data_IF_988482049161
#
_entry.id   IF_988482049161
#
_cell.length_a   1.000
_cell.length_b   1.000
_cell.length_c   1.000
_cell.angle_alpha   90.00
_cell.angle_beta   90.00
_cell.angle_gamma   90.00
#
_symmetry.space_group_name_H-M   'P 1'
#
loop_
_entity.id
_entity.type
_entity.pdbx_description
1 polymer ?
#
# COMPACT_ATOMS: atom_id res chain seq x y z
N UNK A 1 -17.04 -14.83 12.81
CA UNK A 1 -16.32 -16.01 12.23
C UNK A 1 -15.23 -15.60 12.12
N UNK A 2 -14.80 -14.61 11.28
CA UNK A 2 -13.37 -14.51 11.35
C UNK A 2 -12.39 -13.49 11.74
N UNK A 3 -13.19 -13.06 12.99
CA UNK A 3 -12.61 -12.41 14.36
C UNK A 3 -12.03 -13.19 14.91
N UNK A 4 -12.43 -14.47 15.54
CA UNK A 4 -12.26 -15.63 16.47
C UNK A 4 -11.16 -15.99 15.49
N UNK A 5 -10.54 -16.13 14.22
CA UNK A 5 -9.58 -17.30 13.46
C UNK A 5 -9.06 -16.16 13.80
N UNK A 6 -8.68 -14.85 13.61
CA UNK A 6 -7.48 -13.76 14.02
C UNK A 6 -7.25 -13.76 14.96
N UNK A 7 -7.77 -14.34 16.28
CA UNK A 7 -7.57 -14.51 17.65
C UNK A 7 -6.96 -15.15 17.93
N UNK A 8 -7.61 -16.49 17.39
CA UNK A 8 -6.78 -17.90 17.70
C UNK A 8 -4.96 -17.46 16.88
N UNK A 9 -5.30 -17.22 15.67
CA UNK A 9 -3.83 -17.03 14.59
C UNK A 9 -2.88 -16.21 15.40
N UNK A 10 -3.51 -15.42 16.42
CA UNK A 10 -2.43 -13.64 17.02
C UNK A 10 -2.10 -14.77 18.12
N UNK A 11 -3.16 -15.44 18.86
CA UNK A 11 -2.86 -15.62 20.54
C UNK A 11 -1.82 -17.14 20.28
N UNK A 12 -2.00 -17.29 19.31
CA UNK A 12 -0.86 -18.91 18.65
C UNK A 12 0.57 -18.11 18.43
N UNK A 13 0.54 -17.25 18.05
CA UNK A 13 2.23 -16.52 17.27
C UNK A 13 2.37 -15.86 18.67
N UNK A 14 1.28 -14.92 19.53
CA UNK A 14 2.15 -14.56 20.28
C UNK A 14 3.18 -15.58 21.55
N UNK A 15 2.20 -16.50 21.58
CA UNK A 15 2.61 -17.70 22.67
C UNK A 15 3.97 -18.13 22.01
N UNK A 16 4.13 -18.60 20.83
CA UNK A 16 5.25 -18.95 20.58
C UNK A 16 6.53 -18.07 20.44
N UNK A 17 5.96 -17.00 20.18
CA UNK A 17 7.25 -15.61 20.67
C UNK A 17 7.55 -15.68 22.30
N UNK A 18 6.47 -15.69 22.77
CA UNK A 18 6.96 -15.46 24.68
C UNK A 18 7.79 -16.91 24.54
N UNK A 19 7.35 -18.38 24.25
CA UNK A 19 8.31 -18.95 24.49
C UNK A 19 9.63 -18.46 24.13
N UNK A 20 9.82 -17.45 23.14
CA UNK A 20 11.29 -17.31 22.84
C UNK A 20 11.81 -16.36 23.60
N UNK A 21 10.99 -15.99 24.29
CA UNK A 21 11.44 -14.50 25.42
C UNK A 21 11.36 -13.32 24.38
N UNK A 22 10.60 -13.47 23.30
CA UNK A 22 11.36 -11.79 22.67
C UNK A 22 10.53 -11.16 22.86
N UNK A 23 11.18 -10.04 23.07
CA UNK A 23 10.93 -8.38 23.62
C UNK A 23 9.67 -8.85 24.75
N UNK A 24 8.58 -7.97 24.87
CA UNK A 24 7.51 -7.92 25.74
C UNK A 24 6.18 -8.62 25.13
N UNK A 25 6.31 -10.03 24.47
CA UNK A 25 6.17 -10.77 24.00
C UNK A 25 4.52 -11.30 24.97
N UNK A 26 5.75 -11.59 26.40
CA UNK A 26 4.85 -12.20 27.29
C UNK A 26 4.14 -11.69 28.46
N UNK A 27 4.47 -10.16 28.07
CA UNK A 27 3.25 -9.39 28.66
C UNK A 27 2.00 -8.82 28.06
N UNK A 28 1.71 -8.91 26.63
CA UNK A 28 0.80 -8.78 25.23
C UNK A 28 0.09 -10.28 25.80
N UNK A 29 1.04 -11.45 25.91
CA UNK A 29 0.16 -12.75 26.10
C UNK A 29 -0.72 -12.56 27.43
N UNK A 30 -0.17 -12.19 28.61
CA UNK A 30 -1.05 -12.04 29.61
C UNK A 30 -2.14 -10.75 29.79
N UNK A 31 -1.79 -9.99 29.06
CA UNK A 31 -2.83 -9.02 28.50
C UNK A 31 -4.27 -8.89 27.36
N UNK A 32 -3.83 -9.88 27.08
CA UNK A 32 -4.93 -10.56 26.18
C UNK A 32 -6.19 -11.25 26.55
N UNK A 33 -7.64 -10.43 26.41
CA UNK A 33 -8.72 -10.93 26.99
C UNK A 33 -9.17 -12.31 26.79
N UNK A 34 -9.60 -12.97 27.17
CA UNK A 34 -9.73 -14.59 27.17
C UNK A 34 -10.85 -14.82 26.80
N UNK A 35 -11.12 -15.53 25.19
CA UNK A 35 -12.05 -15.38 24.40
C UNK A 35 -12.58 -16.83 25.18
N UNK A 36 -13.64 -16.41 25.33
CA UNK A 36 -14.23 -18.30 25.68
C UNK A 36 -14.83 -19.06 24.03
N UNK A 37 -14.43 -18.94 23.26
CA UNK A 37 -14.79 -19.37 22.31
C UNK A 37 -14.34 -20.79 21.81
N UNK A 38 -15.49 -21.75 21.47
CA UNK A 38 -14.97 -23.38 20.80
C UNK A 38 -14.34 -22.61 19.29
N UNK A 39 -12.96 -22.88 19.00
CA UNK A 39 -12.03 -22.96 18.03
C UNK A 39 -12.61 -24.28 17.29
N UNK A 40 -12.93 -25.30 17.72
CA UNK A 40 -13.10 -26.74 17.12
C UNK A 40 -14.60 -26.32 16.20
N UNK A 41 -15.25 -25.98 16.72
CA UNK A 41 -16.87 -25.75 16.21
C UNK A 41 -17.11 -24.70 15.00
N UNK A 42 -16.13 -24.08 14.57
CA UNK A 42 -16.24 -22.85 13.72
C UNK A 42 -15.84 -23.48 12.61
N UNK A 43 -17.06 -23.79 12.03
CA UNK A 43 -17.06 -24.42 10.48
C UNK A 43 -16.51 -23.50 9.29
N UNK A 44 -15.22 -23.72 9.08
CA UNK A 44 -14.46 -23.20 8.44
C UNK A 44 -14.92 -23.44 6.65
N UNK A 45 -15.01 -22.84 6.00
CA UNK A 45 -15.13 -22.80 4.66
C UNK A 45 -13.61 -22.87 4.25
N UNK A 46 -13.26 -24.29 2.85
CA UNK A 46 -12.02 -23.80 2.33
C UNK A 46 -11.73 -22.49 1.40
N UNK A 47 -10.90 -21.81 1.66
CA UNK A 47 -10.05 -20.81 0.86
C UNK A 47 -10.31 -21.26 -0.40
N UNK A 48 -10.93 -21.27 -1.31
CA UNK A 48 -10.60 -20.90 -2.56
C UNK A 48 -10.21 -19.69 -3.46
N UNK A 49 -9.28 -20.21 -4.76
CA UNK A 49 -8.63 -18.97 -5.29
C UNK A 49 -9.96 -18.66 -6.34
N UNK A 50 -10.29 -17.42 -6.69
CA UNK A 50 -11.32 -16.82 -7.12
C UNK A 50 -10.44 -16.74 -8.29
N UNK A 51 -10.75 -17.19 -9.28
CA UNK A 51 -10.75 -17.30 -10.89
C UNK A 51 -10.78 -15.82 -11.27
N UNK A 52 -9.85 -15.28 -11.57
CA UNK A 52 -10.40 -13.71 -11.91
C UNK A 52 -10.25 -14.02 -13.72
N UNK A 53 -11.22 -14.30 -14.02
CA UNK A 53 -11.04 -13.88 -15.59
C UNK A 53 -10.94 -13.04 -15.94
N UNK A 54 -9.48 -12.48 -15.99
CA UNK A 54 -8.87 -11.08 -17.12
C UNK A 54 -9.29 -11.39 -18.43
N UNK A 55 -10.09 -10.51 -19.14
CA UNK A 55 -10.08 -10.62 -20.37
C UNK A 55 -8.82 -9.69 -20.83
N UNK A 56 -8.23 -10.76 -21.82
CA UNK A 56 -6.59 -10.12 -22.17
C UNK A 56 -6.96 -8.66 -23.04
N UNK A 57 -7.33 -7.97 -22.51
CA UNK A 57 -7.45 -6.52 -23.52
C UNK A 57 -5.75 -6.54 -24.31
N UNK A 58 -5.38 -6.89 -25.76
CA UNK A 58 -4.43 -6.27 -25.91
C UNK A 58 -4.17 -5.01 -26.16
N UNK A 59 -3.21 -4.70 -24.95
CA UNK A 59 -2.61 -3.25 -24.52
C UNK A 59 -1.82 -2.80 -26.16
N UNK A 60 -2.52 -2.19 -27.00
CA UNK A 60 -1.62 -1.32 -27.87
C UNK A 60 -1.09 0.42 -28.10
N UNK A 61 -0.05 -0.22 -27.42
CA UNK A 61 0.87 1.67 -27.22
C UNK A 61 0.61 2.58 -28.41
N UNK A 62 0.02 3.66 -28.30
CA UNK A 62 -0.07 5.18 -29.48
C UNK A 62 1.01 5.83 -29.51
N UNK A 63 2.14 5.54 -30.03
CA UNK A 63 2.99 6.73 -30.12
C UNK A 63 2.72 8.15 -31.21
N UNK A 64 2.62 9.06 -30.53
CA UNK A 64 3.11 10.32 -31.23
C UNK A 64 4.63 10.49 -31.97
N UNK A 65 4.25 10.43 -33.48
CA UNK A 65 5.43 10.86 -34.39
C UNK A 65 5.93 12.16 -34.80
N UNK A 66 4.81 13.04 -34.64
CA UNK A 66 5.00 13.68 -35.57
C UNK A 66 4.34 15.40 -34.55
N UNK A 67 5.32 15.95 -33.28
CA UNK A 67 5.49 17.18 -33.14
C UNK A 67 6.34 17.71 -33.85
N UNK A 68 5.89 18.76 -34.21
CA UNK A 68 6.49 20.02 -35.62
C UNK A 68 6.97 20.56 -33.61
N UNK A 69 8.21 20.41 -33.31
CA UNK A 69 8.63 21.12 -31.99
C UNK A 69 9.46 22.40 -32.95
N UNK A 70 8.95 23.50 -32.31
CA UNK A 70 9.96 24.57 -32.67
C UNK A 70 10.94 25.14 -31.33
N UNK A 71 11.51 24.87 -31.54
CA UNK A 71 13.10 24.59 -30.52
C UNK A 71 13.50 25.98 -30.85
N UNK A 72 13.11 27.26 -31.27
CA UNK A 72 13.20 28.43 -31.70
C UNK A 72 13.50 29.38 -30.40
N UNK A 73 11.87 28.96 -29.62
CA UNK A 73 11.51 29.85 -27.94
C UNK A 73 12.95 29.41 -26.41
N UNK A 74 14.03 27.86 -26.88
CA UNK A 74 14.51 27.37 -26.18
C UNK A 74 15.92 27.67 -26.46
N UNK A 75 16.10 28.90 -27.28
CA UNK A 75 17.40 29.92 -27.38
C UNK A 75 17.58 30.86 -26.92
N UNK A 76 16.48 31.82 -26.56
CA UNK A 76 16.60 33.24 -25.89
C UNK A 76 17.56 33.60 -24.50
N UNK A 77 18.19 34.63 -24.92
CA UNK A 77 19.65 34.65 -24.18
C UNK A 77 19.38 35.03 -22.74
N UNK A 78 19.76 35.26 -21.98
CA UNK A 78 19.22 35.28 -20.39
C UNK A 78 19.42 36.83 -20.29
N UNK A 79 18.54 37.84 -20.05
CA UNK A 79 18.25 38.52 -19.99
C UNK A 79 19.02 39.08 -18.30
N UNK A 80 20.52 39.54 -18.72
CA UNK A 80 20.88 40.10 -17.43
C UNK A 80 20.56 41.56 -17.03
N UNK A 81 19.93 42.47 -17.64
CA UNK A 81 19.37 43.65 -17.32
C UNK A 81 18.01 43.84 -16.36
N UNK A 82 18.16 44.63 -15.20
CA UNK A 82 17.59 45.11 -14.32
C UNK A 82 16.27 45.79 -15.15
N UNK A 83 14.93 45.19 -15.24
CA UNK A 83 13.92 46.43 -15.58
C UNK A 83 13.76 47.12 -14.83
N UNK A 84 13.44 48.64 -14.50
CA UNK A 84 13.06 49.26 -13.54
C UNK A 84 11.86 50.14 -14.01
N UNK A 85 10.66 49.42 -13.57
CA UNK A 85 9.91 50.56 -13.76
C UNK A 85 9.97 51.71 -12.91
N UNK A 86 9.83 53.14 -14.00
CA UNK A 86 10.04 54.14 -12.82
C UNK A 86 8.43 54.64 -13.23
N UNK A 87 7.53 54.32 -11.98
CA UNK A 87 6.49 55.08 -11.45
C UNK A 87 6.52 56.86 -11.73
N UNK A 88 6.33 57.28 -12.84
CA UNK A 88 6.49 58.34 -12.88
C UNK A 88 4.74 59.27 -12.23
N UNK A 89 4.84 60.62 -11.49
CA UNK A 89 4.13 60.87 -11.09
C UNK A 89 3.43 61.74 -11.59
#
# INVERSE_FOLDING_TARGET
MLAGLYYKKSLEMYNSLADEKYENSQEVVNSMPQLNINFDEVLLTKFEELEIVVDEEEYVPMYILEIDENLKEKFEDLVNDMIIDFDER
#
